data_IF_056368825288
#
_entry.id   IF_056368825288
#
_cell.length_a   1.000
_cell.length_b   1.000
_cell.length_c   1.000
_cell.angle_alpha   90.00
_cell.angle_beta   90.00
_cell.angle_gamma   90.00
#
_symmetry.space_group_name_H-M   'P 1'
#
loop_
_entity.id
_entity.type
_entity.pdbx_description
1 polymer ?
#
# COMPACT_ATOMS: atom_id res chain seq x y z
N UNK A 1 57.05 -14.94 -58.47
CA UNK A 1 56.50 -14.65 -57.69
C UNK A 1 55.08 -14.74 -57.61
N UNK A 2 55.21 -15.10 -56.43
CA UNK A 2 53.63 -15.29 -55.82
C UNK A 2 52.98 -14.44 -54.98
N UNK A 3 51.70 -13.82 -55.45
CA UNK A 3 51.31 -13.09 -54.62
C UNK A 3 50.93 -13.23 -53.37
N UNK A 4 51.59 -12.86 -52.51
CA UNK A 4 51.03 -13.12 -50.79
C UNK A 4 49.69 -13.03 -50.90
N UNK A 5 48.81 -14.27 -50.99
CA UNK A 5 47.51 -13.64 -50.31
C UNK A 5 47.21 -13.60 -48.88
N UNK A 6 47.65 -12.26 -48.85
CA UNK A 6 47.45 -11.47 -47.33
C UNK A 6 45.78 -12.02 -46.62
N UNK A 7 45.48 -13.27 -46.38
CA UNK A 7 44.25 -13.73 -45.29
C UNK A 7 44.40 -12.32 -44.32
N UNK A 8 43.56 -11.29 -45.23
CA UNK A 8 42.77 -10.79 -44.03
C UNK A 8 42.21 -11.44 -43.10
N UNK A 9 42.29 -11.88 -42.08
CA UNK A 9 41.60 -12.37 -40.80
C UNK A 9 40.79 -11.18 -40.54
N UNK A 10 40.07 -10.85 -40.96
CA UNK A 10 38.46 -9.64 -40.38
C UNK A 10 38.65 -10.31 -39.18
N UNK A 11 38.95 -10.25 -38.48
CA UNK A 11 38.28 -10.76 -36.72
C UNK A 11 37.37 -9.46 -36.40
N UNK A 12 35.98 -9.97 -37.23
CA UNK A 12 34.75 -9.12 -36.90
C UNK A 12 34.91 -9.45 -34.98
N UNK A 13 36.12 -9.15 -34.35
CA UNK A 13 35.45 -8.88 -32.59
C UNK A 13 33.79 -8.18 -32.59
N UNK A 14 33.15 -9.28 -33.21
CA UNK A 14 31.95 -9.09 -32.53
C UNK A 14 31.63 -8.93 -31.51
N UNK A 15 31.84 -7.50 -30.95
CA UNK A 15 31.73 -7.00 -29.88
C UNK A 15 30.37 -7.45 -29.22
N UNK A 16 29.78 -8.19 -28.57
CA UNK A 16 28.59 -8.37 -28.04
C UNK A 16 28.99 -7.38 -27.23
N UNK A 17 28.49 -6.26 -27.17
CA UNK A 17 28.00 -5.67 -26.53
C UNK A 17 27.08 -6.30 -26.16
N UNK A 18 26.82 -6.97 -25.16
CA UNK A 18 26.05 -7.08 -23.83
C UNK A 18 25.77 -5.60 -23.05
N UNK A 19 24.83 -5.35 -23.96
CA UNK A 19 24.30 -4.44 -23.04
C UNK A 19 23.39 -5.56 -22.34
N UNK A 20 23.83 -5.88 -21.58
CA UNK A 20 23.24 -5.79 -20.11
C UNK A 20 22.45 -4.79 -20.09
N UNK A 21 21.84 -5.19 -20.39
CA UNK A 21 20.15 -4.13 -19.38
C UNK A 21 21.11 -4.53 -18.08
N UNK A 22 21.79 -3.64 -17.70
CA UNK A 22 21.45 -2.67 -15.90
C UNK A 22 19.61 -2.70 -16.30
N UNK A 23 19.74 -3.46 -16.45
CA UNK A 23 18.02 -3.32 -15.21
C UNK A 23 18.56 -2.72 -14.22
N UNK A 24 18.14 -1.41 -14.45
CA UNK A 24 18.50 -0.60 -13.77
C UNK A 24 17.52 -1.44 -12.36
N UNK A 25 18.06 -2.29 -11.31
CA UNK A 25 17.72 -2.17 -10.34
C UNK A 25 18.00 -1.35 -9.85
N UNK A 26 16.97 -0.30 -10.18
CA UNK A 26 16.37 0.53 -8.98
C UNK A 26 17.16 -0.13 -7.64
N UNK A 27 17.58 -0.05 -7.09
CA UNK A 27 18.32 0.02 -5.85
C UNK A 27 16.97 -0.12 -5.03
N UNK A 28 16.54 -1.51 -4.89
CA UNK A 28 15.57 -2.10 -4.17
C UNK A 28 15.43 -0.95 -2.77
N UNK A 29 14.89 0.24 -3.01
CA UNK A 29 14.79 1.10 -1.16
C UNK A 29 13.97 -0.22 -0.69
N UNK A 30 14.59 -0.51 -0.06
CA UNK A 30 13.96 -1.76 1.07
C UNK A 30 12.79 -0.86 1.56
N UNK A 31 11.70 -0.65 0.81
CA UNK A 31 10.35 -0.25 1.58
C UNK A 31 10.14 -1.29 2.56
N UNK A 32 10.56 -0.54 3.09
CA UNK A 32 10.13 -1.65 4.95
C UNK A 32 8.65 -1.95 4.43
N UNK A 33 7.96 -3.21 3.91
CA UNK A 33 6.93 -2.91 3.67
C UNK A 33 5.92 -3.28 4.66
N UNK A 34 4.98 -2.53 4.44
CA UNK A 34 4.10 -1.58 5.47
C UNK A 34 2.58 -3.00 4.84
N UNK A 35 2.56 -3.03 6.46
CA UNK A 35 1.15 -4.59 6.63
C UNK A 35 -0.09 -3.16 7.02
N UNK A 36 -0.84 -3.53 6.57
CA UNK A 36 -1.96 -2.86 6.34
C UNK A 36 -3.03 -3.21 6.99
N UNK A 37 -3.80 -3.57 8.18
CA UNK A 37 -4.76 -4.60 8.04
C UNK A 37 -6.01 -3.27 8.57
N UNK A 38 -7.32 -4.07 8.69
CA UNK A 38 -8.43 -3.34 9.01
C UNK A 38 -9.21 -4.28 9.73
N UNK A 39 -9.39 -4.12 11.29
CA UNK A 39 -10.68 -4.97 12.30
C UNK A 39 -11.83 -4.24 11.93
N UNK A 40 -12.55 -4.60 12.01
CA UNK A 40 -14.12 -4.15 12.68
C UNK A 40 -14.60 -4.81 14.17
N UNK A 41 -15.12 -4.23 14.82
CA UNK A 41 -15.79 -4.28 16.08
C UNK A 41 -17.09 -3.45 16.68
N UNK A 42 -18.00 -4.23 16.54
CA UNK A 42 -18.30 -5.89 16.61
C UNK A 42 -17.49 -7.02 15.04
N UNK A 43 -16.88 -7.90 15.04
CA UNK A 43 -16.84 -8.53 13.68
C UNK A 43 -18.08 -7.91 12.90
N UNK A 44 -19.39 -8.22 12.97
CA UNK A 44 -20.15 -8.76 11.99
C UNK A 44 -20.81 -7.14 12.45
N UNK A 45 -20.43 -6.24 10.87
CA UNK A 45 -21.13 -4.72 11.00
C UNK A 45 -22.23 -5.09 10.55
N UNK A 46 -23.54 -4.32 11.53
CA UNK A 46 -24.65 -4.24 11.38
C UNK A 46 -25.35 -2.59 10.75
N UNK A 47 -26.32 -2.81 10.16
CA UNK A 47 -26.66 -1.06 10.10
C UNK A 47 -26.97 -0.86 11.49
N UNK A 48 -27.39 0.47 11.18
CA UNK A 48 -27.62 0.79 12.99
C UNK A 48 -26.73 0.92 13.94
N UNK A 49 -26.10 0.19 14.22
CA UNK A 49 -25.34 0.02 15.29
C UNK A 49 -23.78 0.43 14.72
N UNK A 50 -23.04 1.05 16.34
CA UNK A 50 -22.18 1.74 16.16
C UNK A 50 -20.99 0.92 16.14
N UNK A 51 -20.28 1.07 14.94
CA UNK A 51 -18.77 0.15 14.77
C UNK A 51 -18.04 0.71 15.32
N UNK A 52 -16.59 0.45 16.09
CA UNK A 52 -15.31 0.55 15.58
C UNK A 52 -14.59 -0.04 15.11
N UNK A 53 -13.94 0.96 13.80
CA UNK A 53 -13.08 0.63 12.81
C UNK A 53 -12.00 0.88 13.30
N UNK A 54 -10.85 -0.31 13.21
CA UNK A 54 -9.37 -0.19 13.72
C UNK A 54 -8.31 -0.76 12.74
N UNK A 55 -7.66 0.30 12.27
CA UNK A 55 -6.45 0.04 11.49
C UNK A 55 -5.23 -0.06 12.14
N UNK A 56 -4.78 -1.22 11.37
CA UNK A 56 -3.11 -1.71 12.23
C UNK A 56 -2.05 -1.68 11.23
N UNK A 57 -1.43 -0.65 11.64
CA UNK A 57 0.06 -0.71 10.56
C UNK A 57 1.20 -1.09 11.57
N UNK A 58 1.68 -1.77 10.40
CA UNK A 58 2.93 -2.68 10.87
C UNK A 58 4.17 -2.46 9.98
N UNK A 59 5.54 -2.60 10.28
CA UNK A 59 6.35 -2.33 9.68
C UNK A 59 7.05 -3.63 9.58
N UNK A 60 7.56 -4.31 8.48
CA UNK A 60 8.07 -5.58 8.55
C UNK A 60 9.60 -5.76 9.65
N UNK A 61 8.93 -6.81 10.52
CA UNK A 61 10.15 -7.32 11.48
C UNK A 61 10.04 -5.79 12.70
N UNK A 62 9.04 -4.89 12.32
CA UNK A 62 9.00 -4.59 13.81
C UNK A 62 7.68 -4.38 14.31
N UNK A 63 7.69 -3.86 15.62
CA UNK A 63 6.51 -3.46 16.23
C UNK A 63 5.69 -2.53 15.44
N UNK A 64 3.82 -2.45 15.55
CA UNK A 64 3.55 -1.11 14.84
C UNK A 64 3.75 0.30 15.07
N UNK A 65 3.27 0.97 13.99
CA UNK A 65 3.82 1.81 13.71
C UNK A 65 2.73 3.40 14.19
N UNK A 66 3.78 3.67 15.01
CA UNK A 66 3.27 5.08 15.69
C UNK A 66 3.31 6.30 15.03
N UNK A 67 2.55 7.48 15.62
CA UNK A 67 2.80 8.83 15.37
C UNK A 67 2.08 9.52 14.01
N UNK A 68 1.53 8.42 13.02
CA UNK A 68 1.21 8.53 11.60
C UNK A 68 -0.50 9.42 12.07
N UNK A 69 -0.72 10.28 10.70
CA UNK A 69 -1.88 11.31 10.81
C UNK A 69 -2.88 10.32 9.90
N UNK A 70 -3.58 9.37 10.78
CA UNK A 70 -4.20 8.68 9.78
C UNK A 70 -5.63 9.24 9.65
N UNK A 71 -5.66 9.47 7.86
CA UNK A 71 -6.89 9.98 7.34
C UNK A 71 -7.97 8.89 7.05
N UNK A 72 -9.07 8.62 7.19
CA UNK A 72 -10.30 7.82 5.72
C UNK A 72 -11.15 8.67 5.54
N UNK A 73 -11.86 7.76 4.57
CA UNK A 73 -12.78 8.42 3.56
C UNK A 73 -13.79 6.91 3.22
N UNK A 74 -15.00 7.36 3.73
CA UNK A 74 -15.88 6.28 3.48
C UNK A 74 -16.71 6.31 2.04
N UNK A 75 -16.95 5.79 1.19
CA UNK A 75 -17.72 5.78 0.20
C UNK A 75 -18.89 5.34 0.70
N UNK A 76 -20.28 6.21 0.56
CA UNK A 76 -21.40 5.76 0.57
C UNK A 76 -21.87 4.79 -0.58
N UNK A 77 -23.05 3.59 -0.24
CA UNK A 77 -23.36 3.28 -1.28
C UNK A 77 -23.78 3.85 -2.52
N UNK A 78 -24.09 3.59 -3.76
CA UNK A 78 -24.52 4.00 -5.02
C UNK A 78 -24.25 5.07 -5.35
N UNK A 79 -22.67 5.92 -4.96
CA UNK A 79 -22.34 7.22 -5.16
C UNK A 79 -23.03 8.05 -4.44
N UNK A 80 -23.42 7.82 -3.29
CA UNK A 80 -24.68 9.07 -2.65
C UNK A 80 -23.54 9.94 -2.00
N UNK A 81 -22.30 9.86 -2.14
CA UNK A 81 -21.51 10.55 -0.99
C UNK A 81 -20.45 10.20 -0.67
N UNK A 82 -19.74 11.28 0.39
CA UNK A 82 -18.16 10.28 1.14
C UNK A 82 -18.09 10.59 2.27
N UNK A 83 -18.11 10.02 3.38
CA UNK A 83 -17.96 10.69 4.71
C UNK A 83 -16.58 10.53 5.39
N UNK A 84 -15.54 11.75 6.00
CA UNK A 84 -14.40 11.78 6.59
C UNK A 84 -14.54 11.14 7.13
N UNK A 85 -13.53 10.35 8.14
CA UNK A 85 -12.89 9.80 9.57
C UNK A 85 -11.66 10.80 9.81
N UNK A 86 -11.70 10.83 11.05
CA UNK A 86 -10.37 11.09 11.60
C UNK A 86 -9.84 9.73 12.38
N UNK A 87 -9.16 9.21 12.12
CA UNK A 87 -8.50 8.16 13.35
C UNK A 87 -7.41 8.33 14.14
N UNK A 88 -7.97 7.84 15.58
CA UNK A 88 -6.90 8.15 16.30
C UNK A 88 -5.94 6.90 17.01
N UNK A 89 -4.84 7.02 17.22
CA UNK A 89 -3.93 6.26 17.58
C UNK A 89 -4.17 5.73 19.06
N UNK A 90 -4.53 4.92 19.27
CA UNK A 90 -4.80 3.67 20.53
C UNK A 90 -3.24 4.41 21.70
N UNK A 91 -3.67 4.63 23.00
CA UNK A 91 -2.62 5.13 24.09
C UNK A 91 -1.78 4.36 24.33
N UNK A 92 -2.52 2.63 24.35
CA UNK A 92 -1.77 1.47 24.46
C UNK A 92 -1.62 0.50 23.66
N UNK A 93 -1.64 0.38 22.32
CA UNK A 93 -0.81 -0.37 21.55
C UNK A 93 -1.15 1.20 20.00
N UNK A 94 0.38 0.97 20.45
CA UNK A 94 1.22 1.95 19.39
C UNK A 94 1.16 1.02 17.59
N UNK A 95 0.58 1.78 16.83
CA UNK A 95 0.98 1.41 15.07
C UNK A 95 -1.49 1.18 15.33
N UNK A 96 -2.19 0.88 16.17
CA UNK A 96 -3.11 0.69 16.21
C UNK A 96 -4.22 2.09 16.04
N UNK A 97 -5.29 2.50 14.81
CA UNK A 97 -5.60 4.16 14.61
C UNK A 97 -7.14 3.42 14.80
N UNK A 98 -8.23 4.12 15.68
CA UNK A 98 -9.46 3.68 15.08
C UNK A 98 -10.19 5.02 15.05
N UNK A 99 -11.33 4.77 14.72
CA UNK A 99 -12.72 5.74 14.70
C UNK A 99 -13.81 4.84 14.53
N UNK A 100 -15.47 5.76 14.99
CA UNK A 100 -16.08 5.26 15.33
C UNK A 100 -17.40 5.48 13.85
N UNK A 101 -18.28 4.54 13.35
CA UNK A 101 -18.92 4.70 12.53
C UNK A 101 -20.11 4.08 12.55
N UNK A 102 -21.05 4.55 12.21
CA UNK A 102 -22.68 4.07 12.17
C UNK A 102 -23.12 3.75 10.77
N UNK A 103 -22.77 2.86 10.16
CA UNK A 103 -23.70 2.43 9.10
C UNK A 103 -25.10 2.45 8.65
N UNK A 104 -25.69 3.60 8.09
CA UNK A 104 -27.07 3.43 8.07
C UNK A 104 -27.80 2.67 6.96
N UNK A 105 -27.01 2.25 6.29
CA UNK A 105 -27.41 0.77 5.20
C UNK A 105 -26.71 -0.30 5.00
N UNK A 106 -27.83 -1.86 5.09
CA UNK A 106 -26.99 -2.64 4.96
C UNK A 106 -26.49 -2.41 3.51
N UNK A 107 -24.98 -2.56 2.98
CA UNK A 107 -24.49 -2.71 1.98
C UNK A 107 -23.20 -3.02 2.19
N UNK A 108 -22.05 -3.34 0.71
CA UNK A 108 -20.66 -3.11 0.78
C UNK A 108 -20.41 -1.72 0.92
N UNK A 109 -19.48 -1.25 1.62
CA UNK A 109 -19.15 0.09 1.51
C UNK A 109 -17.20 0.24 1.45
N UNK A 110 -17.01 1.38 0.79
CA UNK A 110 -15.35 0.97 0.74
C UNK A 110 -14.90 2.32 1.66
N UNK A 111 -13.78 1.71 2.21
CA UNK A 111 -12.94 2.45 3.20
C UNK A 111 -11.96 2.93 2.79
N UNK A 112 -11.18 4.44 2.37
CA UNK A 112 -10.00 4.60 1.83
C UNK A 112 -9.43 5.54 2.79
N UNK A 113 -8.11 4.60 3.78
CA UNK A 113 -7.00 5.17 4.83
C UNK A 113 -6.12 5.90 4.02
N UNK A 114 -5.46 6.72 4.28
CA UNK A 114 -4.21 7.67 4.08
C UNK A 114 -3.50 8.06 4.79
N UNK A 115 -2.37 7.80 4.77
CA UNK A 115 -1.18 8.43 5.81
C UNK A 115 -0.04 8.99 4.86
N UNK A 116 0.80 9.83 5.61
CA UNK A 116 2.09 9.71 5.13
C UNK A 116 3.31 9.41 6.09
N UNK A 117 3.98 8.56 5.44
CA UNK A 117 5.05 8.06 5.61
C UNK A 117 6.49 8.48 4.70
N UNK A 118 7.52 9.21 5.85
CA UNK A 118 8.54 9.54 4.94
C UNK A 118 8.53 10.39 3.96
N UNK A 119 7.43 10.99 4.08
CA UNK A 119 7.54 11.86 3.11
C UNK A 119 6.38 11.18 2.03
N UNK A 120 6.08 10.24 1.64
CA UNK A 120 5.03 9.85 0.49
C UNK A 120 4.06 9.75 1.62
N UNK A 121 2.89 9.70 1.09
CA UNK A 121 1.15 9.12 0.76
C UNK A 121 1.57 7.83 0.56
N UNK A 122 0.56 6.85 1.59
CA UNK A 122 0.28 5.64 1.74
C UNK A 122 -0.95 5.68 1.33
N UNK A 123 -1.99 4.64 0.74
CA UNK A 123 -2.96 4.95 0.65
C UNK A 123 -3.29 2.65 0.65
N UNK A 124 -4.49 2.72 1.37
CA UNK A 124 -4.95 2.21 1.28
C UNK A 124 -6.64 1.71 1.21
N UNK A 125 -6.57 0.91 0.51
CA UNK A 125 -8.53 0.41 0.41
C UNK A 125 -9.19 -1.05 1.04
N UNK A 126 -10.05 -0.99 1.81
CA UNK A 126 -10.94 -2.06 2.00
C UNK A 126 -12.38 -1.87 1.84
N UNK A 127 -12.92 -2.96 1.73
CA UNK A 127 -13.99 -3.72 1.65
C UNK A 127 -14.82 -3.59 3.25
N UNK A 128 -15.90 -3.30 3.43
CA UNK A 128 -16.99 -3.07 4.84
C UNK A 128 -18.23 -3.97 4.43
N UNK A 129 -18.55 -5.28 4.52
CA UNK A 129 -19.52 -5.92 4.36
C UNK A 129 -20.78 -5.15 6.03
N UNK A 130 -21.69 -4.26 5.22
CA UNK A 130 -22.76 -4.28 6.37
C UNK A 130 -24.14 -5.20 6.43
N UNK A 131 -24.59 -5.46 7.14
CA UNK A 131 -25.85 -6.72 7.47
C UNK A 131 -26.89 -5.80 8.00
#
# INVERSE_FOLDING_TARGET
MKPLNGIIIIVITLGLTLFGCSSSEDPEEEHSELEISLTTIPAVVTAGDTTELEISVEEHDTSGMGGLSMHGQIHLPNDTGEVDLDFVESADNVGHYSAEYVFGTAASYELHCSFTHEGKTVEKEFIIEVH
#
